data_IF_631252465809
#
_entry.id   IF_631252465809
#
_cell.length_a   1.000
_cell.length_b   1.000
_cell.length_c   1.000
_cell.angle_alpha   90.00
_cell.angle_beta   90.00
_cell.angle_gamma   90.00
#
_symmetry.space_group_name_H-M   'P 1'
#
loop_
_entity.id
_entity.type
_entity.pdbx_description
1 polymer ?
#
# COMPACT_ATOMS: atom_id res chain seq x y z
N UNK A 1 -18.72 -17.25 -5.85
CA UNK A 1 -17.50 -17.51 -5.27
C UNK A 1 -17.02 -16.21 -5.42
N UNK A 2 -16.26 -15.52 -4.58
CA UNK A 2 -14.73 -14.67 -4.98
C UNK A 2 -13.86 -15.69 -5.24
N UNK A 3 -12.68 -15.18 -5.98
CA UNK A 3 -11.73 -16.00 -6.39
C UNK A 3 -10.29 -15.15 -5.64
N UNK A 4 -10.05 -16.60 -4.59
CA UNK A 4 -9.00 -15.99 -3.25
C UNK A 4 -8.23 -15.35 -4.20
N UNK A 5 -7.30 -14.42 -3.84
CA UNK A 5 -6.05 -13.49 -3.77
C UNK A 5 -5.10 -13.93 -3.54
N UNK A 6 -4.07 -14.24 -3.93
CA UNK A 6 -3.14 -14.65 -2.95
C UNK A 6 -1.96 -13.78 -3.00
N UNK A 7 -1.59 -13.73 -1.72
CA UNK A 7 -0.09 -12.85 -1.17
C UNK A 7 1.70 -13.14 -1.98
N UNK A 8 1.64 -12.51 -3.03
CA UNK A 8 2.75 -13.28 -3.77
C UNK A 8 3.44 -12.36 -4.88
N UNK A 9 2.59 -10.96 -4.11
CA UNK A 9 3.17 -9.59 -5.02
C UNK A 9 2.65 -9.11 -6.42
N UNK A 10 1.44 -10.49 -7.13
CA UNK A 10 1.45 -9.98 -7.88
C UNK A 10 0.31 -9.01 -8.31
N UNK A 11 -0.71 -8.82 -9.10
CA UNK A 11 -1.60 -8.49 -9.35
C UNK A 11 -2.65 -8.75 -10.70
N UNK A 12 -1.93 -10.38 -11.07
CA UNK A 12 -2.53 -11.13 -12.01
C UNK A 12 -3.78 -12.04 -11.60
N UNK A 13 -3.59 -11.93 -10.19
CA UNK A 13 -4.92 -12.54 -9.36
C UNK A 13 -6.29 -12.74 -10.53
N UNK A 14 -7.01 -13.52 -10.64
CA UNK A 14 -8.52 -13.16 -11.55
C UNK A 14 -8.93 -12.41 -9.80
N UNK A 15 -9.31 -12.56 -8.39
CA UNK A 15 -9.58 -11.58 -7.60
C UNK A 15 -9.44 -10.57 -7.83
N UNK A 16 -8.25 -9.68 -8.95
CA UNK A 16 -8.41 -8.27 -8.65
C UNK A 16 -8.56 -8.01 -9.69
N UNK A 17 -9.11 -8.48 -11.01
CA UNK A 17 -8.98 -8.48 -12.82
C UNK A 17 -10.87 -7.28 -12.05
N UNK A 18 -11.40 -7.58 -11.91
CA UNK A 18 -12.89 -6.98 -11.35
C UNK A 18 -13.15 -5.83 -10.42
N UNK A 19 -11.31 -5.74 -9.79
CA UNK A 19 -11.45 -4.57 -8.43
C UNK A 19 -11.37 -2.50 -9.19
N UNK A 20 -11.98 -2.01 -8.86
CA UNK A 20 -11.25 -1.00 -9.50
C UNK A 20 -10.05 -0.11 -9.28
N UNK A 21 -9.22 0.45 -9.96
CA UNK A 21 -8.26 1.33 -9.37
C UNK A 21 -8.69 2.47 -8.56
N UNK A 22 -7.73 2.98 -7.41
CA UNK A 22 -8.09 4.33 -6.90
C UNK A 22 -7.74 5.29 -7.68
N UNK A 23 -8.30 6.59 -8.06
CA UNK A 23 -7.64 7.79 -8.66
C UNK A 23 -6.11 7.81 -8.41
N UNK A 24 -5.28 8.07 -9.42
CA UNK A 24 -3.73 8.33 -8.80
C UNK A 24 -3.43 9.15 -7.29
N UNK A 25 -2.36 9.05 -6.77
CA UNK A 25 -2.38 9.36 -5.46
C UNK A 25 -1.73 11.03 -5.76
N UNK A 26 -1.45 11.36 -4.70
CA UNK A 26 -1.84 13.07 -4.85
C UNK A 26 -0.75 13.61 -3.63
N UNK A 27 0.28 14.35 -3.92
CA UNK A 27 0.85 15.19 -2.39
C UNK A 27 -0.18 15.64 -1.16
N UNK A 28 0.19 14.76 0.36
CA UNK A 28 -0.90 15.78 1.11
C UNK A 28 -0.97 16.53 1.45
N UNK A 29 0.20 17.65 1.27
CA UNK A 29 -0.48 18.64 0.88
C UNK A 29 -1.74 19.60 0.40
N UNK A 30 -1.73 18.77 -0.75
CA UNK A 30 -2.80 19.18 -1.49
C UNK A 30 -2.83 20.21 -2.79
N UNK A 31 -1.30 20.69 -2.54
CA UNK A 31 -0.93 21.35 -3.71
C UNK A 31 -0.39 20.94 -5.30
N UNK A 32 -1.39 21.32 -5.88
CA UNK A 32 -1.02 21.06 -7.77
C UNK A 32 0.58 21.07 -8.29
N UNK A 33 1.21 21.63 -7.66
CA UNK A 33 2.49 22.32 -7.56
C UNK A 33 3.52 20.95 -7.50
N UNK A 34 2.59 20.43 -6.76
CA UNK A 34 3.54 19.58 -5.75
C UNK A 34 2.82 17.79 -6.33
N UNK A 35 2.35 17.92 -7.91
CA UNK A 35 1.52 16.75 -7.70
C UNK A 35 2.78 15.27 -8.28
N UNK A 36 3.03 14.20 -7.94
CA UNK A 36 3.63 12.77 -7.98
C UNK A 36 4.16 12.78 -9.56
N UNK A 37 5.43 12.85 -9.55
CA UNK A 37 5.89 12.83 -11.20
C UNK A 37 5.54 11.37 -11.21
N UNK A 38 5.77 10.26 -10.68
CA UNK A 38 5.55 9.26 -10.81
C UNK A 38 4.04 9.04 -10.37
N UNK A 39 3.55 7.73 -11.02
CA UNK A 39 1.89 7.38 -11.25
C UNK A 39 2.09 6.12 -10.07
N UNK A 40 1.44 6.61 -8.85
CA UNK A 40 1.26 5.45 -7.78
C UNK A 40 -0.29 5.25 -7.44
N UNK A 41 -0.81 3.87 -7.62
CA UNK A 41 -2.47 3.62 -7.54
C UNK A 41 -2.51 2.29 -6.71
N UNK A 42 -3.68 2.14 -6.08
CA UNK A 42 -3.94 0.82 -5.33
C UNK A 42 -5.74 0.48 -5.62
N UNK A 43 -5.42 -0.72 -5.96
CA UNK A 43 -7.21 -1.50 -5.55
C UNK A 43 -7.22 -2.04 -4.40
N UNK A 44 -8.04 -1.91 -3.84
CA UNK A 44 -8.79 -2.77 -2.55
C UNK A 44 -9.94 -3.81 -2.46
N UNK A 45 -10.02 -4.46 -1.89
CA UNK A 45 -10.63 -5.68 -1.64
C UNK A 45 -10.43 -6.50 -0.75
N UNK A 46 -12.03 -7.07 -0.32
CA UNK A 46 -12.13 -7.82 0.69
C UNK A 46 -12.86 -9.33 0.60
N UNK A 47 -12.56 -9.92 2.01
CA UNK A 47 -13.16 -10.81 2.30
C UNK A 47 -14.19 -11.30 4.18
N UNK A 48 -14.37 -12.40 4.24
CA UNK A 48 -14.73 -12.57 5.87
C UNK A 48 -13.37 -12.73 6.56
N UNK A 49 -11.96 -12.47 5.73
CA UNK A 49 -10.84 -12.57 7.16
C UNK A 49 -10.10 -11.44 6.70
N UNK A 50 -9.66 -10.97 5.35
CA UNK A 50 -8.90 -10.15 5.11
C UNK A 50 -9.25 -9.16 5.02
N UNK A 51 -8.45 -7.88 4.37
CA UNK A 51 -8.62 -6.49 4.07
C UNK A 51 -7.31 -6.52 2.53
N UNK A 52 -7.86 -6.93 1.77
CA UNK A 52 -6.32 -6.93 0.70
C UNK A 52 -6.06 -5.31 0.34
N UNK A 53 -4.93 -4.77 -0.21
CA UNK A 53 -4.64 -4.37 -0.93
C UNK A 53 -3.23 -4.13 -1.76
N UNK A 54 -3.74 -3.76 -3.10
CA UNK A 54 -2.46 -3.90 -4.15
C UNK A 54 -2.33 -2.43 -4.63
N UNK A 55 -1.06 -2.28 -4.44
CA UNK A 55 -0.16 -1.18 -4.83
C UNK A 55 0.28 -0.93 -6.17
N UNK A 56 0.30 -0.18 -7.12
CA UNK A 56 1.17 0.02 -8.10
C UNK A 56 1.88 1.58 -8.11
N UNK A 57 3.33 1.37 -7.96
CA UNK A 57 4.35 2.58 -7.92
C UNK A 57 5.20 2.17 -9.33
N UNK A 58 5.29 3.73 -9.37
CA UNK A 58 6.49 3.80 -10.73
C UNK A 58 7.55 4.47 -9.62
N UNK A 59 8.74 3.96 -10.00
CA UNK A 59 10.35 4.32 -9.24
C UNK A 59 11.38 4.07 -9.81
N UNK A 60 12.24 4.31 -10.70
CA UNK A 60 12.98 4.63 -11.75
C UNK A 60 14.38 4.33 -10.66
N UNK A 61 14.32 4.59 -9.10
CA UNK A 61 15.72 4.26 -8.11
C UNK A 61 15.12 3.58 -7.26
N UNK A 62 14.40 2.18 -7.36
CA UNK A 62 14.34 1.50 -5.82
C UNK A 62 14.99 1.26 -5.16
N UNK A 63 15.13 1.61 -3.86
CA UNK A 63 15.92 0.79 -3.05
C UNK A 63 14.91 0.45 -1.28
N UNK A 64 15.46 -0.43 -1.62
CA UNK A 64 15.70 -1.23 -0.06
C UNK A 64 16.71 -1.38 1.51
N UNK A 65 16.94 -1.26 2.45
CA UNK A 65 18.19 -1.46 3.07
C UNK A 65 18.15 -1.75 4.09
N UNK A 66 16.73 -1.54 4.86
CA UNK A 66 16.37 -2.08 6.30
C UNK A 66 15.71 -3.18 5.94
N UNK A 67 16.53 -4.12 6.68
CA UNK A 67 16.24 -5.45 6.78
C UNK A 67 15.17 -6.07 8.48
N UNK A 68 15.93 -4.85 9.35
CA UNK A 68 14.89 -5.21 10.64
C UNK A 68 13.40 -4.81 10.73
N UNK A 69 12.60 -5.95 11.28
CA UNK A 69 11.00 -5.45 11.25
C UNK A 69 11.15 -4.61 12.15
N UNK A 70 10.52 -3.30 12.11
CA UNK A 70 10.05 -2.53 12.96
C UNK A 70 11.08 -1.54 13.67
N UNK A 71 12.10 -1.73 12.34
CA UNK A 71 13.44 -0.17 12.29
C UNK A 71 12.55 1.06 11.17
N UNK A 72 13.31 1.89 11.63
CA UNK A 72 12.78 3.69 10.97
C UNK A 72 12.66 3.39 9.59
N UNK A 73 11.59 2.90 9.01
CA UNK A 73 11.59 2.39 7.80
C UNK A 73 11.02 3.76 6.42
N UNK A 74 10.73 4.90 6.80
CA UNK A 74 10.24 5.63 5.64
C UNK A 74 11.96 6.65 4.78
N UNK A 75 13.47 6.12 5.99
CA UNK A 75 14.19 5.77 5.10
C UNK A 75 14.79 5.31 3.98
N UNK A 76 14.14 3.86 3.24
CA UNK A 76 13.91 3.50 2.42
C UNK A 76 12.80 4.01 1.24
N UNK A 77 12.26 3.23 0.07
CA UNK A 77 11.25 3.35 -0.69
C UNK A 77 10.15 2.25 0.31
N UNK A 78 8.69 3.11 0.91
CA UNK A 78 8.15 1.77 1.36
C UNK A 78 6.37 2.36 1.09
N UNK A 79 6.04 1.73 1.23
CA UNK A 79 4.33 2.24 0.91
C UNK A 79 3.34 2.31 2.44
N UNK A 80 2.71 2.78 2.58
CA UNK A 80 2.14 2.82 3.96
C UNK A 80 0.61 2.53 3.77
N UNK A 81 -0.14 1.77 4.60
CA UNK A 81 -1.44 1.80 4.82
C UNK A 81 -1.81 2.20 6.22
N UNK A 82 -2.68 3.18 6.21
CA UNK A 82 -3.84 3.74 7.72
C UNK A 82 -5.05 3.03 8.06
N UNK A 83 -5.09 2.66 8.54
CA UNK A 83 -6.81 1.53 9.02
C UNK A 83 -7.21 2.79 10.40
N UNK A 84 -8.42 3.01 10.26
CA UNK A 84 -9.82 3.19 11.47
C UNK A 84 -10.50 2.04 11.18
N UNK A 85 -10.62 0.95 11.98
CA UNK A 85 -11.39 -0.19 11.49
C UNK A 85 -12.65 0.11 12.50
N UNK A 86 -12.80 1.27 13.12
CA UNK A 86 -14.22 1.86 13.13
C UNK A 86 -14.75 3.01 13.42
N UNK A 87 -14.21 3.70 12.95
CA UNK A 87 -14.33 5.06 12.10
C UNK A 87 -14.21 6.15 13.00
N UNK A 88 -13.76 5.62 13.91
CA UNK A 88 -14.08 6.89 15.19
C UNK A 88 -12.94 8.01 15.11
N UNK A 89 -11.59 8.18 14.14
CA UNK A 89 -10.97 8.71 14.18
C UNK A 89 -9.39 8.54 15.34
N UNK A 90 -9.56 7.60 15.90
CA UNK A 90 -8.36 7.06 16.75
C UNK A 90 -7.74 5.67 16.92
N UNK A 91 -6.79 5.64 17.88
CA UNK A 91 -6.13 4.15 17.58
C UNK A 91 -6.60 2.95 16.02
N UNK A 92 -5.73 4.45 15.49
CA UNK A 92 -5.24 3.65 13.96
C UNK A 92 -4.49 2.51 14.15
N UNK A 93 -4.92 1.65 12.90
CA UNK A 93 -3.18 0.86 12.46
C UNK A 93 -2.53 1.47 11.49
N UNK A 94 -1.14 1.31 11.50
CA UNK A 94 -0.10 1.74 10.25
C UNK A 94 0.17 0.49 10.34
N UNK A 95 0.79 0.59 8.89
CA UNK A 95 1.45 -0.65 8.42
C UNK A 95 2.24 -0.22 7.56
N UNK A 96 3.85 -0.03 7.25
CA UNK A 96 4.52 0.20 6.27
C UNK A 96 5.32 -1.26 5.86
N UNK A 97 5.96 -0.99 4.37
CA UNK A 97 6.29 -2.33 3.60
C UNK A 97 7.44 -1.73 2.64
N UNK A 98 8.93 -1.69 2.80
CA UNK A 98 9.77 -1.58 1.25
C UNK A 98 9.22 -2.59 1.07
N UNK A 99 10.58 -2.25 -0.20
CA UNK A 99 10.55 -3.28 -1.30
C UNK A 99 11.28 -4.51 -1.40
N UNK A 100 11.64 -4.26 -0.24
CA UNK A 100 12.35 -6.09 0.47
C UNK A 100 11.81 -6.91 0.97
N UNK A 101 10.33 -6.57 1.23
CA UNK A 101 9.38 -7.09 2.15
C UNK A 101 9.75 -6.87 3.94
N UNK A 102 10.23 -6.00 4.07
CA UNK A 102 10.59 -5.66 5.71
C UNK A 102 9.53 -5.00 5.60
N UNK A 103 8.52 -4.56 7.02
CA UNK A 103 7.54 -3.97 8.16
C UNK A 103 7.72 -3.74 9.10
N UNK A 104 7.46 -2.36 9.04
CA UNK A 104 6.93 -1.62 10.53
C UNK A 104 5.49 -1.77 10.45
N UNK A 105 5.18 -1.83 11.63
CA UNK A 105 3.68 -1.66 12.07
C UNK A 105 3.60 -1.48 13.44
N UNK A 106 2.49 -0.26 13.83
CA UNK A 106 1.81 0.09 14.94
C UNK A 106 0.35 -0.46 15.45
#
# INVERSE_FOLDING_TARGET
>A
MAVPIEIDGSLSDPGWAGLPWSEDFVDITGEESLRPRFRTRAKMGWDERFFYVGAELEEPHVWGTITEKNAVMFEDNDFEVFIDPDGDGLNYYEFEINALGTIWEL
#
